data_IF_900894919634
#
_entry.id   IF_900894919634
#
_cell.length_a   1.000
_cell.length_b   1.000
_cell.length_c   1.000
_cell.angle_alpha   90.00
_cell.angle_beta   90.00
_cell.angle_gamma   90.00
#
_symmetry.space_group_name_H-M   'P 1'
#
loop_
_entity.id
_entity.type
_entity.pdbx_description
1 polymer ?
#
# COMPACT_ATOMS: atom_id res chain seq x y z
N UNK A 1 22.86 -6.12 -18.59
CA UNK A 1 22.26 -5.47 -18.08
C UNK A 1 20.86 -4.50 -18.06
N UNK A 2 19.65 -5.33 -17.11
CA UNK A 2 18.84 -4.91 -17.44
C UNK A 2 18.09 -3.40 -17.75
N UNK A 3 17.63 -3.49 -19.12
CA UNK A 3 16.97 -1.93 -18.90
C UNK A 3 16.09 -1.53 -17.94
N UNK A 4 16.03 -0.03 -17.72
CA UNK A 4 14.95 0.84 -17.16
C UNK A 4 13.74 0.92 -17.71
N UNK A 5 12.38 0.21 -17.04
CA UNK A 5 11.19 0.18 -17.57
C UNK A 5 10.52 1.15 -17.05
N UNK A 6 9.06 1.96 -17.76
CA UNK A 6 8.32 2.54 -16.92
C UNK A 6 7.09 0.69 -16.14
N UNK A 7 7.18 1.03 -14.91
CA UNK A 7 6.57 -0.10 -14.41
C UNK A 7 5.42 0.54 -14.00
N UNK A 8 4.11 0.08 -14.08
CA UNK A 8 3.06 0.28 -13.67
C UNK A 8 2.26 -0.75 -12.41
N UNK A 9 2.42 -0.28 -11.10
CA UNK A 9 2.33 -0.52 -9.68
C UNK A 9 1.12 -0.41 -9.18
N UNK A 10 -0.02 -1.48 -8.15
CA UNK A 10 -0.69 -0.68 -7.03
C UNK A 10 0.08 -1.66 -6.09
N UNK A 11 -0.10 -0.25 -4.97
CA UNK A 11 1.01 -0.45 -3.97
C UNK A 11 -0.17 -0.86 -2.43
N UNK A 12 -1.20 -0.78 -2.47
CA UNK A 12 -2.44 -1.36 -1.54
C UNK A 12 -3.52 -2.44 -1.56
N UNK A 13 -3.02 -3.53 -1.14
CA UNK A 13 -4.38 -5.00 -1.92
C UNK A 13 -4.28 -5.35 -0.33
N UNK A 14 -5.76 -5.90 -0.05
CA UNK A 14 -5.66 -6.70 1.33
C UNK A 14 -5.89 -8.02 0.14
N UNK A 15 -5.58 -8.83 0.98
CA UNK A 15 -6.32 -10.68 0.82
C UNK A 15 -7.04 -11.19 1.73
N UNK A 16 -7.55 -12.56 1.90
CA UNK A 16 -8.49 -13.16 2.91
C UNK A 16 -7.80 -13.15 3.94
N UNK A 17 -6.65 -12.93 4.69
CA UNK A 17 -5.87 -12.85 5.70
C UNK A 17 -6.71 -11.14 6.46
N UNK A 18 -7.14 -10.20 6.10
CA UNK A 18 -8.01 -9.03 6.03
C UNK A 18 -8.98 -9.42 6.70
N UNK A 19 -9.45 -8.93 7.59
CA UNK A 19 -11.19 -9.59 7.88
C UNK A 19 -12.25 -9.05 7.23
N UNK A 20 -11.78 -8.19 6.29
CA UNK A 20 -12.75 -6.98 5.69
C UNK A 20 -11.85 -7.30 3.74
N UNK A 21 -11.65 -8.52 3.62
CA UNK A 21 -11.24 -8.93 1.84
C UNK A 21 -11.34 -10.44 2.43
N UNK A 22 -12.28 -10.70 0.82
CA UNK A 22 -11.82 -12.21 0.24
C UNK A 22 -10.70 -12.64 -0.53
N UNK A 23 -10.19 -11.71 -0.97
CA UNK A 23 -9.26 -11.82 -2.26
C UNK A 23 -7.73 -12.99 -2.33
N UNK A 24 -8.04 -13.81 -2.82
CA UNK A 24 -7.00 -15.09 -2.93
C UNK A 24 -5.51 -14.39 -3.80
N UNK A 25 -4.61 -15.06 -3.16
CA UNK A 25 -3.37 -14.64 -4.15
C UNK A 25 -3.58 -14.64 -5.73
N UNK A 26 -4.22 -15.85 -5.60
CA UNK A 26 -4.47 -16.54 -7.13
C UNK A 26 -5.21 -15.37 -8.27
N UNK A 27 -6.20 -15.01 -7.53
CA UNK A 27 -6.95 -14.22 -8.05
C UNK A 27 -6.23 -12.62 -8.33
N UNK A 28 -5.80 -12.47 -7.36
CA UNK A 28 -5.02 -11.17 -7.40
C UNK A 28 -3.90 -11.05 -8.51
N UNK A 29 -3.07 -12.16 -8.21
CA UNK A 29 -2.35 -12.47 -9.54
C UNK A 29 -2.75 -12.46 -11.11
N UNK A 30 -3.99 -13.14 -10.79
CA UNK A 30 -4.78 -13.00 -11.97
C UNK A 30 -4.89 -11.77 -12.90
N UNK A 31 -5.52 -11.22 -12.18
CA UNK A 31 -6.46 -9.53 -12.23
C UNK A 31 -5.18 -8.29 -12.48
N UNK A 32 -4.32 -8.78 -11.51
CA UNK A 32 -3.08 -7.83 -11.87
C UNK A 32 -2.26 -7.70 -13.55
N UNK A 33 -2.44 -9.46 -14.31
CA UNK A 33 -1.56 -9.50 -15.16
C UNK A 33 -2.94 -9.10 -16.10
N UNK A 34 -4.16 -9.17 -15.71
CA UNK A 34 -5.23 -8.87 -16.62
C UNK A 34 -4.94 -6.82 -16.83
N UNK A 35 -4.52 -6.50 -15.77
CA UNK A 35 -4.57 -5.11 -15.96
C UNK A 35 -3.03 -4.45 -16.55
N UNK A 36 -2.33 -5.27 -16.93
CA UNK A 36 -1.30 -5.02 -17.42
C UNK A 36 -0.15 -4.57 -16.01
N UNK A 37 -0.03 -4.60 -14.56
CA UNK A 37 0.58 -4.33 -13.33
C UNK A 37 1.72 -5.34 -13.38
N UNK A 38 2.75 -4.51 -13.22
CA UNK A 38 4.16 -5.06 -12.82
C UNK A 38 4.36 -5.26 -11.51
N UNK A 39 3.97 -4.28 -10.52
CA UNK A 39 4.04 -4.45 -9.45
C UNK A 39 2.87 -4.61 -8.32
N UNK A 40 2.76 -5.01 -7.42
CA UNK A 40 1.51 -5.21 -6.56
C UNK A 40 1.98 -4.87 -5.07
N UNK A 41 1.62 -4.47 -4.08
CA UNK A 41 1.80 -4.26 -2.46
C UNK A 41 0.54 -5.12 -2.61
N UNK A 42 1.11 -6.01 -1.30
CA UNK A 42 0.27 -6.54 -0.61
C UNK A 42 0.38 -6.74 1.06
N UNK A 43 -0.95 -6.00 1.56
CA UNK A 43 -0.69 -5.20 3.05
C UNK A 43 -1.68 -5.84 3.98
N UNK A 44 -1.92 -6.77 4.11
CA UNK A 44 -3.21 -6.72 5.23
C UNK A 44 -2.80 -6.48 6.38
N UNK A 45 -4.30 -6.39 7.02
CA UNK A 45 -4.55 -5.68 8.13
C UNK A 45 -3.20 -6.89 9.49
N UNK A 46 -2.76 -6.14 10.41
CA UNK A 46 -1.62 -6.55 11.61
C UNK A 46 -1.43 -8.14 10.51
N UNK A 47 -0.99 -8.42 9.67
CA UNK A 47 -0.29 -9.72 9.34
C UNK A 47 0.79 -9.15 7.59
N UNK A 48 1.75 -9.71 7.22
CA UNK A 48 1.99 -10.31 6.42
C UNK A 48 2.09 -11.62 5.62
N UNK A 49 1.53 -12.34 6.19
CA UNK A 49 1.11 -14.13 5.38
C UNK A 49 0.52 -13.57 3.84
N UNK A 50 -0.74 -13.09 3.99
CA UNK A 50 -1.24 -12.82 2.29
C UNK A 50 -0.32 -12.23 1.90
N UNK A 51 0.60 -11.43 1.68
CA UNK A 51 1.64 -10.62 1.55
C UNK A 51 2.72 -11.82 0.90
N UNK A 52 3.04 -12.51 1.44
CA UNK A 52 4.09 -13.72 1.77
C UNK A 52 4.00 -14.66 0.66
N UNK A 53 2.60 -15.12 1.07
CA UNK A 53 1.81 -16.13 0.15
C UNK A 53 1.59 -15.53 -1.39
N UNK A 54 1.30 -14.86 -1.31
CA UNK A 54 1.10 -13.70 -2.90
C UNK A 54 2.18 -13.68 -3.80
N UNK A 55 3.42 -13.37 -2.97
CA UNK A 55 5.02 -13.50 -3.59
C UNK A 55 5.54 -14.80 -3.84
N UNK A 56 5.08 -15.52 -2.94
CA UNK A 56 5.78 -17.08 -2.89
C UNK A 56 4.83 -17.64 -4.02
N UNK A 57 3.51 -17.55 -4.95
CA UNK A 57 2.71 -18.17 -5.80
C UNK A 57 2.94 -17.24 -7.12
N UNK A 58 3.44 -15.69 -7.03
CA UNK A 58 4.09 -14.92 -8.07
C UNK A 58 5.62 -15.56 -8.45
N UNK A 59 5.91 -15.79 -7.89
CA UNK A 59 7.67 -16.08 -8.68
C UNK A 59 7.59 -17.91 -9.32
N UNK A 60 6.44 -18.39 -8.69
CA UNK A 60 5.99 -19.72 -9.79
C UNK A 60 5.26 -19.13 -11.09
N UNK A 61 4.11 -18.26 -10.85
CA UNK A 61 3.09 -18.14 -12.05
C UNK A 61 2.84 -17.06 -12.60
N UNK A 62 3.90 -16.50 -12.21
CA UNK A 62 3.92 -14.56 -12.97
C UNK A 62 5.26 -14.10 -12.04
N UNK A 63 6.19 -14.54 -12.82
CA UNK A 63 7.61 -14.22 -12.62
C UNK A 63 8.28 -12.50 -13.21
N UNK A 64 6.98 -11.90 -13.72
CA UNK A 64 7.44 -10.58 -14.04
C UNK A 64 6.90 -10.08 -13.34
N UNK A 65 6.06 -10.42 -12.47
CA UNK A 65 5.25 -9.40 -11.63
C UNK A 65 6.13 -9.26 -9.99
N UNK A 66 6.19 -8.30 -9.54
CA UNK A 66 6.92 -7.93 -8.59
C UNK A 66 6.04 -7.81 -7.50
N UNK A 67 6.03 -8.74 -6.10
CA UNK A 67 5.41 -8.51 -5.09
C UNK A 67 6.09 -7.89 -4.12
N UNK A 68 5.65 -6.71 -3.21
CA UNK A 68 5.89 -6.36 -2.04
C UNK A 68 5.28 -7.18 -1.34
N UNK A 69 5.67 -7.61 -0.23
CA UNK A 69 4.67 -8.55 1.05
C UNK A 69 4.84 -6.83 2.12
N UNK A 70 4.15 -6.96 2.58
CA UNK A 70 3.86 -6.14 4.03
C UNK A 70 2.67 -6.14 4.38
N UNK A 71 2.61 -5.23 5.46
CA UNK A 71 1.67 -5.16 6.69
C UNK A 71 1.35 -3.99 6.85
N UNK A 72 -0.69 -3.88 6.95
CA UNK A 72 -0.87 -2.08 7.03
C UNK A 72 -1.37 -2.44 8.28
N UNK A 73 -0.71 -1.72 9.57
CA UNK A 73 -0.13 -1.69 11.50
C UNK A 73 -1.19 -1.12 11.63
N UNK A 74 -2.20 -0.83 12.32
CA UNK A 74 -2.77 -0.03 13.69
C UNK A 74 -1.50 0.18 14.76
N UNK A 75 -1.79 1.38 14.52
CA UNK A 75 -0.84 2.51 15.74
C UNK A 75 -2.34 3.30 16.50
N UNK A 76 -1.52 3.40 18.26
CA UNK A 76 -2.82 4.21 18.78
C UNK A 76 -3.01 5.54 17.96
N UNK A 77 -2.40 5.99 17.00
CA UNK A 77 -2.79 7.13 16.66
C UNK A 77 -3.27 7.37 15.15
N UNK A 78 -3.16 5.86 14.53
CA UNK A 78 -3.81 5.46 12.86
C UNK A 78 -3.09 4.76 12.15
N UNK A 79 -3.22 4.26 11.28
CA UNK A 79 -2.07 3.16 10.34
C UNK A 79 -0.93 4.25 9.42
N UNK A 80 -0.12 2.82 9.71
CA UNK A 80 0.99 2.95 8.59
C UNK A 80 1.45 1.40 7.90
N UNK A 81 1.60 1.79 6.19
CA UNK A 81 2.26 0.50 5.87
C UNK A 81 3.81 0.29 6.53
N UNK A 82 4.17 -1.23 6.10
CA UNK A 82 5.20 -1.18 6.23
C UNK A 82 5.24 -2.77 5.06
N UNK A 83 6.49 -2.20 4.25
CA UNK A 83 6.82 -3.22 3.02
C UNK A 83 8.63 -3.74 3.60
N UNK A 84 8.71 -4.82 3.13
CA UNK A 84 10.04 -5.39 2.78
C UNK A 84 10.14 -6.25 4.72
N UNK A 85 9.46 -6.36 5.59
CA UNK A 85 9.44 -6.52 7.16
C UNK A 85 9.36 -8.17 6.98
N UNK A 86 10.58 -8.58 7.95
CA UNK A 86 10.40 -10.13 8.23
C UNK A 86 9.55 -11.04 8.82
N UNK A 87 8.30 -10.46 9.85
CA UNK A 87 7.57 -10.36 10.65
C UNK A 87 6.76 -9.62 10.78
N UNK A 88 5.27 -10.48 11.72
CA UNK A 88 4.26 -9.41 11.63
C UNK A 88 4.83 -8.05 12.82
N UNK A 89 4.40 -7.23 13.28
CA UNK A 89 4.61 -5.98 13.87
C UNK A 89 3.36 -5.91 14.79
N UNK A 90 3.08 -5.85 16.35
CA UNK A 90 2.01 -5.77 16.67
C UNK A 90 1.48 -4.57 16.96
N UNK A 91 0.53 -5.06 16.59
CA UNK A 91 -0.91 -3.69 16.52
C UNK A 91 -0.85 -2.72 17.58
N UNK A 92 -1.64 -1.63 17.78
CA UNK A 92 -1.58 -0.38 19.06
C UNK A 92 -0.20 -0.39 19.99
N UNK A 93 0.90 -0.82 19.32
CA UNK A 93 2.10 0.26 19.58
C UNK A 93 2.11 2.02 19.50
N UNK A 94 2.64 2.39 20.29
CA UNK A 94 3.00 4.10 19.76
C UNK A 94 3.37 4.38 18.63
N UNK A 95 2.88 5.08 17.52
CA UNK A 95 3.29 5.13 16.45
C UNK A 95 4.85 5.45 16.16
N UNK A 96 5.52 6.17 17.08
CA UNK A 96 6.98 6.23 16.93
C UNK A 96 7.57 5.09 16.90
N UNK A 97 6.85 4.46 17.87
CA UNK A 97 7.80 3.14 18.73
C UNK A 97 7.96 1.91 17.08
N UNK A 98 6.41 1.94 16.74
CA UNK A 98 6.24 0.97 15.82
C UNK A 98 6.91 1.68 14.41
N UNK A 99 7.43 3.30 14.03
CA UNK A 99 7.73 3.61 12.87
C UNK A 99 9.82 2.85 13.23
N UNK A 100 10.23 3.06 14.59
CA UNK A 100 11.41 2.40 14.52
C UNK A 100 11.51 1.28 14.43
N UNK A 101 10.40 0.11 15.43
CA UNK A 101 10.48 -1.36 15.16
C UNK A 101 10.63 -1.67 13.56
N UNK A 102 9.90 -0.95 12.75
CA UNK A 102 9.59 -1.31 11.08
C UNK A 102 11.00 -0.61 10.25
N UNK A 103 12.00 0.13 11.13
CA UNK A 103 13.05 0.71 10.71
C UNK A 103 14.25 -0.20 11.05
N UNK A 104 13.93 -0.62 12.33
CA UNK A 104 14.74 -2.02 12.79
C UNK A 104 14.88 -3.19 11.86
N UNK A 105 13.91 -3.47 10.98
CA UNK A 105 13.73 -4.90 10.53
C UNK A 105 14.04 -4.48 9.07
N UNK A 106 14.50 -2.90 8.62
CA UNK A 106 14.86 -2.72 7.14
C UNK A 106 13.82 -2.28 6.55
N UNK A 107 12.60 -2.03 6.94
CA UNK A 107 10.94 -1.64 6.72
C UNK A 107 11.62 -0.39 5.76
N UNK A 108 10.65 -0.55 4.20
CA UNK A 108 10.35 0.22 3.97
C UNK A 108 8.52 1.35 4.55
N UNK A 109 8.88 2.25 4.66
CA UNK A 109 7.23 2.65 6.20
C UNK A 109 6.43 4.06 4.67
N UNK A 110 5.45 3.57 4.31
CA UNK A 110 4.41 4.45 3.69
C UNK A 110 3.03 4.80 4.84
N UNK A 111 2.65 5.92 4.12
CA UNK A 111 1.58 6.68 4.77
C UNK A 111 0.34 6.38 4.39
N UNK A 112 -0.63 5.23 4.39
CA UNK A 112 -1.53 5.16 3.81
C UNK A 112 -2.65 6.42 4.14
N UNK A 113 -3.32 6.68 3.30
CA UNK A 113 -4.29 7.79 3.61
C UNK A 113 -4.48 8.61 4.15
N UNK A 114 -3.29 9.41 4.93
CA UNK A 114 -2.68 10.00 5.95
C UNK A 114 -3.73 10.85 6.40
N UNK A 115 -4.64 11.61 5.49
CA UNK A 115 -5.48 12.75 6.21
C UNK A 115 -6.96 12.23 6.40
N UNK A 116 -7.03 10.89 5.54
CA UNK A 116 -8.55 10.28 5.91
C UNK A 116 -8.81 9.95 6.91
N UNK A 117 -10.13 10.56 7.78
CA UNK A 117 -10.25 11.03 8.99
C UNK A 117 -11.13 9.76 9.64
N UNK A 118 -11.89 9.13 8.55
CA UNK A 118 -12.98 8.11 8.21
C UNK A 118 -12.27 6.55 8.20
N UNK A 119 -11.08 6.88 8.06
CA UNK A 119 -10.28 5.26 8.04
C UNK A 119 -9.02 5.63 8.71
N UNK A 120 -9.18 5.97 9.81
CA UNK A 120 -7.66 5.80 11.12
C UNK A 120 -6.53 6.40 10.02
N UNK A 121 -6.36 7.58 9.14
CA UNK A 121 -5.73 8.39 8.60
C UNK A 121 -4.93 9.13 9.43
N UNK A 122 -3.91 9.15 10.04
CA UNK A 122 -2.85 9.82 10.72
C UNK A 122 -3.27 11.44 11.36
N UNK A 123 -3.58 11.92 10.15
CA UNK A 123 -3.81 13.38 10.67
C UNK A 123 -2.58 14.19 10.76
N UNK A 124 -2.32 15.24 11.90
CA UNK A 124 -1.55 15.75 12.47
C UNK A 124 -0.33 15.28 12.87
N UNK A 125 -0.87 13.84 13.43
CA UNK A 125 0.32 12.92 14.12
C UNK A 125 1.11 12.30 13.34
N UNK A 126 1.02 12.49 12.02
CA UNK A 126 1.94 12.24 10.17
C UNK A 126 3.00 13.15 10.70
N UNK A 127 3.14 14.12 11.05
CA UNK A 127 4.40 15.33 10.94
C UNK A 127 5.39 15.16 12.02
N UNK A 128 4.91 14.28 13.04
CA UNK A 128 5.81 13.13 14.21
C UNK A 128 7.03 12.54 13.67
N UNK A 129 6.26 11.75 12.33
CA UNK A 129 7.27 10.68 12.13
C UNK A 129 8.04 10.59 10.54
N UNK A 130 7.74 11.83 10.32
CA UNK A 130 8.30 12.03 9.24
C UNK A 130 9.54 11.52 8.63
N UNK A 131 10.39 11.54 9.69
CA UNK A 131 11.82 11.43 9.46
C UNK A 131 12.05 9.67 8.88
N UNK A 132 10.89 9.20 9.56
CA UNK A 132 10.82 7.95 8.93
C UNK A 132 10.25 6.95 7.59
N UNK A 133 9.36 8.00 7.75
CA UNK A 133 8.33 7.74 5.88
C UNK A 133 9.14 7.75 5.13
N UNK A 134 9.11 6.59 4.14
CA UNK A 134 9.45 6.60 2.91
C UNK A 134 8.80 7.09 1.86
N UNK A 135 7.81 6.92 1.87
CA UNK A 135 6.97 7.66 0.73
C UNK A 135 5.45 7.81 1.61
N UNK A 136 4.68 8.61 0.81
CA UNK A 136 3.16 8.94 1.09
C UNK A 136 1.99 8.56 0.19
N UNK A 137 0.81 7.93 0.45
CA UNK A 137 -0.01 7.35 -0.45
C UNK A 137 -1.00 9.21 -1.00
N UNK A 138 -0.49 9.23 -1.85
CA UNK A 138 -0.93 10.63 -2.63
C UNK A 138 -2.14 9.98 -3.23
N UNK A 139 -2.69 9.16 -3.57
CA UNK A 139 -3.86 8.61 -3.93
C UNK A 139 -4.12 7.45 -3.32
N UNK A 140 -5.33 7.14 -3.12
CA UNK A 140 -5.67 6.32 -2.79
C UNK A 140 -7.51 6.34 -2.82
N UNK A 141 -7.73 4.86 -3.90
CA UNK A 141 -8.79 4.93 -4.16
C UNK A 141 -10.29 5.12 -3.50
N UNK A 142 -9.99 4.00 -2.58
CA UNK A 142 -11.38 3.85 -1.56
C UNK A 142 -11.49 5.33 -0.84
N UNK A 143 -10.92 6.47 -1.18
CA UNK A 143 -10.99 7.81 -0.27
C UNK A 143 -12.32 8.48 -0.88
N UNK A 144 -13.20 8.93 0.25
CA UNK A 144 -14.51 8.97 -0.06
C UNK A 144 -14.49 10.58 -0.67
N UNK A 145 -13.36 11.26 -0.01
CA UNK A 145 -13.65 13.36 -0.53
C UNK A 145 -12.02 13.38 -1.15
N UNK A 146 -12.22 14.04 -2.36
CA UNK A 146 -10.78 14.46 -2.84
C UNK A 146 -10.01 15.27 -2.09
N UNK A 147 -10.70 15.83 -1.34
CA UNK A 147 -9.72 16.88 -0.15
C UNK A 147 -8.90 16.19 0.43
N UNK A 148 -8.81 14.55 0.98
CA UNK A 148 -7.83 13.95 1.75
C UNK A 148 -6.59 13.44 0.88
N UNK A 149 -7.24 13.02 -0.16
CA UNK A 149 -5.73 12.27 -1.26
C UNK A 149 -5.00 13.90 -1.69
N UNK A 150 -5.76 15.03 -1.77
CA UNK A 150 -5.18 16.66 -1.95
C UNK A 150 -3.72 16.75 -0.89
N UNK A 151 -4.75 16.97 0.49
CA UNK A 151 -4.05 16.88 1.76
C UNK A 151 -2.62 16.39 1.62
N UNK A 152 -2.75 14.21 1.31
CA UNK A 152 -1.99 13.41 1.11
C UNK A 152 -0.74 14.25 0.34
N UNK A 153 -1.12 14.93 -1.08
CA UNK A 153 0.19 15.16 -1.77
C UNK A 153 0.48 16.82 -1.53
N UNK A 154 -0.22 17.37 -0.61
CA UNK A 154 0.02 18.64 0.08
C UNK A 154 1.27 18.58 1.40
N UNK A 155 0.57 17.38 2.36
CA UNK A 155 1.76 17.18 3.04
C UNK A 155 2.90 16.52 2.50
N UNK A 156 2.76 15.40 1.09
CA UNK A 156 4.64 15.18 0.92
C UNK A 156 5.29 16.00 0.55
N UNK A 157 4.65 17.16 -0.32
CA UNK A 157 5.06 18.30 -0.92
C UNK A 157 6.08 19.26 0.51
N UNK A 158 5.30 19.30 1.04
CA UNK A 158 6.11 19.98 2.23
C UNK A 158 6.48 19.21 3.05
N UNK A 159 6.77 18.16 2.88
CA UNK A 159 8.07 17.47 3.26
C UNK A 159 9.25 16.55 2.49
N UNK A 160 9.26 16.96 1.72
CA UNK A 160 10.12 16.68 0.21
C UNK A 160 10.09 15.61 0.32
N UNK A 161 8.69 13.99 0.77
CA UNK A 161 8.59 13.25 0.49
C UNK A 161 7.74 13.07 -1.05
N UNK A 162 8.44 11.25 -1.30
CA UNK A 162 7.70 10.84 -2.61
C UNK A 162 6.36 10.54 -2.14
N UNK A 163 5.61 10.20 -3.37
CA UNK A 163 4.31 10.03 -3.52
C UNK A 163 3.82 8.45 -4.22
N UNK A 164 3.04 7.37 -3.46
CA UNK A 164 2.88 6.68 -4.41
C UNK A 164 0.90 6.16 -4.67
N UNK A 165 0.21 5.26 -5.00
CA UNK A 165 -0.78 5.08 -4.95
C UNK A 165 -1.29 4.03 -4.91
N UNK A 166 -2.22 3.73 -4.17
CA UNK A 166 -2.63 2.34 -3.96
C UNK A 166 -4.66 2.13 -3.99
N UNK A 167 -5.08 1.06 -4.52
CA UNK A 167 -6.39 0.96 -5.20
C UNK A 167 -7.11 0.86 -2.94
N UNK A 168 -6.72 0.38 -2.38
CA UNK A 168 -7.01 0.18 -1.36
C UNK A 168 -7.79 -1.49 -1.13
N UNK A 169 -7.63 -1.80 -2.27
CA UNK A 169 -8.71 -3.63 -2.76
C UNK A 169 -9.09 -4.54 -1.89
N UNK A 170 -10.38 -4.26 -1.64
CA UNK A 170 -10.99 -5.42 -0.51
C UNK A 170 -11.74 -6.46 -1.80
N UNK A 171 -12.03 -6.08 -2.85
CA UNK A 171 -12.66 -6.67 -3.75
C UNK A 171 -12.34 -6.68 -5.17
N UNK A 172 -12.51 -7.53 -6.30
CA UNK A 172 -11.49 -7.70 -7.25
C UNK A 172 -11.78 -6.36 -8.12
N UNK A 173 -13.19 -6.12 -8.30
CA UNK A 173 -12.98 -4.79 -9.30
C UNK A 173 -12.41 -3.74 -8.39
N UNK A 174 -11.76 -3.29 -7.42
CA UNK A 174 -10.90 -2.32 -6.73
C UNK A 174 -9.61 -2.39 -7.31
N UNK A 175 -8.87 -3.66 -7.18
CA UNK A 175 -7.25 -3.75 -7.82
C UNK A 175 -7.41 -2.58 -9.08
N UNK A 176 -6.06 -2.04 -9.27
CA UNK A 176 -5.99 -1.48 -9.81
C UNK A 176 -6.75 -0.28 -10.45
N UNK A 177 -7.30 0.49 -9.40
CA UNK A 177 -8.50 1.76 -9.48
C UNK A 177 -7.49 2.78 -9.21
N UNK A 178 -6.31 2.75 -8.83
CA UNK A 178 -5.05 3.60 -8.29
C UNK A 178 -3.59 3.13 -8.75
N UNK A 179 -2.80 3.93 -9.12
CA UNK A 179 -1.32 3.12 -9.72
C UNK A 179 -0.87 4.40 -9.47
N UNK A 180 0.70 3.49 -9.40
CA UNK A 180 2.01 4.04 -9.27
C UNK A 180 2.83 3.69 -10.74
N UNK A 181 3.17 4.80 -11.71
CA UNK A 181 4.19 4.62 -12.71
C UNK A 181 5.43 4.97 -12.63
N UNK A 182 6.33 3.95 -12.38
CA UNK A 182 7.90 4.17 -11.66
C UNK A 182 8.79 3.65 -12.71
N UNK A 183 9.70 4.86 -13.69
CA UNK A 183 10.93 4.16 -14.22
C UNK A 183 11.84 3.26 -13.09
N UNK A 184 12.06 2.13 -13.43
CA UNK A 184 13.29 1.31 -12.55
C UNK A 184 13.40 0.12 -13.85
N UNK A 185 13.91 -0.93 -12.70
CA UNK A 185 14.61 -2.49 -13.12
C UNK A 185 13.71 -2.77 -12.21
N UNK A 186 12.80 -4.33 -12.54
CA UNK A 186 12.01 -5.25 -12.47
C UNK A 186 12.19 -5.81 -11.06
N UNK A 187 13.05 -5.05 -10.25
CA UNK A 187 13.61 -5.63 -8.73
C UNK A 187 12.85 -4.84 -7.54
N UNK A 188 12.68 -5.46 -5.98
CA UNK A 188 12.56 -4.58 -5.03
C UNK A 188 13.30 -3.59 -4.83
N UNK A 189 14.60 -3.68 -4.72
CA UNK A 189 15.11 -2.56 -4.49
C UNK A 189 15.73 -1.41 -5.39
N UNK A 190 15.74 -1.84 -6.64
CA UNK A 190 15.70 -0.77 -7.98
C UNK A 190 14.77 0.10 -7.68
N UNK A 191 12.95 -0.65 -7.60
CA UNK A 191 11.56 0.26 -7.51
C UNK A 191 11.71 1.22 -6.26
N UNK A 192 12.34 0.70 -5.17
CA UNK A 192 12.10 1.11 -4.02
C UNK A 192 12.81 2.65 -3.76
N UNK A 193 14.35 2.44 -4.56
CA UNK A 193 15.36 3.41 -4.60
C UNK A 193 14.85 4.37 -5.87
N UNK A 194 13.90 3.97 -6.87
CA UNK A 194 13.67 4.97 -8.08
C UNK A 194 12.66 5.71 -7.25
N UNK A 195 11.15 4.96 -6.22
CA UNK A 195 10.67 5.68 -5.40
C UNK A 195 10.85 7.00 -4.67
N UNK A 196 11.79 7.08 -3.75
CA UNK A 196 12.72 8.00 -2.78
C UNK A 196 13.04 8.55 -3.77
N UNK A 197 13.47 8.52 -4.78
CA UNK A 197 14.28 9.49 -5.51
C UNK A 197 13.36 10.29 -6.41
N UNK A 198 12.26 10.41 -6.15
CA UNK A 198 10.67 11.17 -7.09
C UNK A 198 10.52 11.13 -8.09
N UNK A 199 10.84 9.27 -8.55
CA UNK A 199 11.30 9.09 -9.54
C UNK A 199 9.19 8.19 -10.24
N UNK A 200 8.42 8.64 -9.14
CA UNK A 200 7.32 7.88 -9.72
C UNK A 200 6.24 9.21 -9.86
N UNK A 201 5.07 8.35 -10.47
CA UNK A 201 4.35 9.22 -10.93
C UNK A 201 2.77 8.47 -10.58
N UNK A 202 1.38 9.08 -10.07
CA UNK A 202 0.44 8.45 -9.58
C UNK A 202 -0.77 8.49 -10.08
N UNK A 203 -1.87 7.85 -10.56
CA UNK A 203 -2.87 8.25 -11.60
C UNK A 203 -4.25 7.27 -10.72
N UNK A 204 -5.58 7.65 -10.74
CA UNK A 204 -6.31 7.11 -9.91
C UNK A 204 -7.65 7.32 -10.19
N UNK A 205 -8.41 6.21 -10.02
CA UNK A 205 -9.64 6.93 -9.97
C UNK A 205 -10.67 6.50 -8.87
N UNK A 206 -11.65 6.86 -8.24
CA UNK A 206 -12.01 6.63 -6.92
C UNK A 206 -13.05 5.48 -7.13
N UNK A 207 -13.11 4.40 -6.26
CA UNK A 207 -13.98 3.37 -6.42
C UNK A 207 -15.10 3.34 -5.66
N UNK A 208 -15.63 4.61 -5.03
CA UNK A 208 -16.90 5.57 -4.99
C UNK A 208 -17.71 4.40 -3.74
N UNK A 209 -18.85 4.97 -3.58
CA UNK A 209 -19.46 4.11 -2.12
C UNK A 209 -19.78 2.81 -2.27
N UNK A 210 -19.70 1.99 -3.01
CA UNK A 210 -20.17 0.18 -3.18
C UNK A 210 -19.31 -0.59 -2.35
N UNK A 211 -18.51 -0.16 -2.90
CA UNK A 211 -17.26 -1.56 -1.76
C UNK A 211 -17.35 -0.42 -0.53
N UNK A 212 -17.07 0.27 0.09
CA UNK A 212 -17.36 0.16 1.92
C UNK A 212 -18.83 -0.53 2.27
N UNK A 213 -20.03 -0.16 1.54
CA UNK A 213 -21.38 -0.85 2.24
C UNK A 213 -21.06 -2.62 2.25
N UNK A 214 -20.10 -3.05 1.32
CA UNK A 214 -19.66 -4.39 1.02
C UNK A 214 -18.95 -4.61 1.86
N UNK A 215 -17.99 -4.09 2.53
CA UNK A 215 -17.06 -4.04 3.50
C UNK A 215 -17.52 -4.22 4.89
N UNK A 216 -18.84 -2.99 5.25
CA UNK A 216 -19.42 -3.22 6.14
C UNK A 216 -20.43 -4.23 6.52
N UNK A 217 -20.84 -5.08 5.67
CA UNK A 217 -21.43 -5.66 5.75
C UNK A 217 -20.77 -6.93 6.32
N UNK A 218 -19.87 -7.31 5.27
CA UNK A 218 -18.70 -8.38 5.49
C UNK A 218 -18.02 -8.65 7.31
N UNK A 219 -17.54 -7.41 7.77
CA UNK A 219 -17.15 -7.12 8.92
C UNK A 219 -18.28 -7.73 10.02
N UNK A 220 -19.85 -7.08 9.97
CA UNK A 220 -20.63 -7.65 10.80
C UNK A 220 -21.26 -9.22 10.55
N UNK A 221 -20.98 -10.06 9.66
CA UNK A 221 -21.31 -11.33 9.36
C UNK A 221 -20.45 -12.63 9.22
N UNK A 222 -18.47 -12.24 9.46
CA UNK A 222 -17.39 -12.85 9.95
C UNK A 222 -17.43 -12.85 11.47
#
# INVERSE_FOLDING_TARGET
>A
MSSENILKGDFHIHTYHSDDSDLRPEWIIKKAKELGLNIIGVVDHGSIKGGRETEALAKRIAKNLVVFAGEEIKTKEGEIIAFNISKDIPEWMDLEETCREVKRLGGFIVLPHPFDSFRRGLGVSARRIVSYVDAVEGFNARTMFDRFNRNAVKFSKENDLPVIAGSDAHFMEEIGMAVTFVKSRPDKESIMKAIKSGKAHIMGWKSGFKPHVKTFVQKRFR
#
